data_IF_161176345098
#
_entry.id   IF_161176345098
#
_cell.length_a   1.000
_cell.length_b   1.000
_cell.length_c   1.000
_cell.angle_alpha   90.00
_cell.angle_beta   90.00
_cell.angle_gamma   90.00
#
_symmetry.space_group_name_H-M   'P 1'
#
loop_
_entity.id
_entity.type
_entity.pdbx_description
1 polymer ?
#
# COMPACT_ATOMS: atom_id res chain seq x y z
N UNK A 1 -15.88 -12.81 -4.55
CA UNK A 1 -14.43 -12.32 -4.37
C UNK A 1 -13.76 -10.93 -5.15
N UNK A 2 -13.08 -9.76 -4.43
CA UNK A 2 -12.95 -8.65 -5.11
C UNK A 2 -11.96 -9.10 -6.18
N UNK A 3 -11.32 -10.17 -5.89
CA UNK A 3 -10.12 -10.47 -7.25
C UNK A 3 -10.75 -11.06 -8.50
N UNK A 4 -11.94 -11.00 -8.27
CA UNK A 4 -12.53 -11.43 -9.65
C UNK A 4 -13.70 -10.14 -10.29
N UNK A 5 -13.92 -9.09 -9.67
CA UNK A 5 -15.00 -8.26 -9.71
C UNK A 5 -14.32 -6.40 -10.13
N UNK A 6 -12.88 -6.72 -8.99
CA UNK A 6 -12.08 -5.26 -8.72
C UNK A 6 -10.83 -5.56 -10.19
N UNK A 7 -11.05 -4.07 -11.05
CA UNK A 7 -9.92 -4.25 -12.04
C UNK A 7 -8.77 -3.96 -11.72
N UNK A 8 -8.84 -3.01 -10.89
CA UNK A 8 -6.96 -3.07 -10.08
C UNK A 8 -6.47 -3.78 -8.98
N UNK A 9 -7.14 -4.81 -8.50
CA UNK A 9 -6.95 -5.87 -8.05
C UNK A 9 -6.70 -7.25 -8.99
N UNK A 10 -7.68 -7.12 -9.90
CA UNK A 10 -7.30 -8.27 -10.81
C UNK A 10 -6.03 -8.13 -11.78
N UNK A 11 -5.64 -6.42 -12.22
CA UNK A 11 -4.85 -6.42 -12.93
C UNK A 11 -2.97 -6.63 -12.05
N UNK A 12 -3.16 -6.38 -10.51
CA UNK A 12 -2.38 -6.93 -10.04
C UNK A 12 -2.41 -8.16 -9.61
N UNK A 13 -2.88 -9.31 -9.39
CA UNK A 13 -2.92 -10.50 -9.39
C UNK A 13 -1.97 -11.07 -11.08
N UNK A 14 -2.42 -10.06 -12.16
CA UNK A 14 -2.17 -10.72 -13.42
C UNK A 14 -0.83 -10.44 -13.38
N UNK A 15 -0.12 -8.97 -13.08
CA UNK A 15 1.15 -8.92 -12.81
C UNK A 15 1.97 -9.44 -11.82
N UNK A 16 1.57 -9.53 -10.70
CA UNK A 16 2.25 -10.39 -9.91
C UNK A 16 2.62 -12.02 -10.59
N UNK A 17 1.99 -12.57 -11.37
CA UNK A 17 1.75 -13.81 -12.29
C UNK A 17 2.80 -13.80 -13.36
N UNK A 18 2.91 -12.41 -14.32
CA UNK A 18 3.52 -11.96 -15.35
C UNK A 18 5.19 -12.15 -14.61
N UNK A 19 5.58 -11.33 -13.03
CA UNK A 19 6.30 -11.39 -12.93
C UNK A 19 7.16 -12.84 -12.08
N UNK A 20 6.59 -13.81 -12.07
CA UNK A 20 6.46 -15.25 -11.89
C UNK A 20 6.54 -15.38 -10.25
N UNK A 21 6.12 -14.45 -9.61
CA UNK A 21 5.42 -14.53 -8.65
C UNK A 21 3.72 -14.77 -8.20
N UNK A 22 3.31 -15.81 -9.03
CA UNK A 22 1.85 -15.76 -8.83
C UNK A 22 1.29 -16.73 -7.45
N UNK A 23 0.35 -15.81 -7.39
CA UNK A 23 -0.54 -15.88 -5.96
C UNK A 23 -1.41 -17.11 -5.80
N UNK A 24 -2.06 -17.89 -4.82
CA UNK A 24 -2.90 -18.13 -4.74
C UNK A 24 -3.96 -17.93 -3.83
N UNK A 25 -5.29 -18.97 -3.41
CA UNK A 25 -6.30 -18.07 -2.69
C UNK A 25 -5.83 -18.69 -0.92
N UNK A 26 -4.42 -18.89 -0.82
CA UNK A 26 -3.86 -19.13 0.68
C UNK A 26 -3.20 -18.15 0.82
N UNK A 27 -3.04 -17.40 -0.33
CA UNK A 27 -1.85 -15.82 0.06
C UNK A 27 -2.92 -14.65 0.43
N UNK A 28 -4.21 -14.65 0.79
CA UNK A 28 -5.16 -14.44 1.71
C UNK A 28 -5.53 -14.51 2.49
N UNK A 29 -5.42 -14.27 3.84
CA UNK A 29 -5.97 -14.63 5.22
C UNK A 29 -7.21 -13.57 4.95
N UNK A 30 -8.30 -14.32 6.12
CA UNK A 30 -9.34 -13.05 6.79
C UNK A 30 -9.17 -13.39 7.68
N UNK A 31 -9.39 -12.44 8.97
CA UNK A 31 -9.14 -12.19 10.31
C UNK A 31 -10.05 -11.47 10.77
N UNK A 32 -10.02 -11.38 11.96
CA UNK A 32 -10.67 -9.91 13.35
C UNK A 32 -9.88 -9.68 13.80
N UNK A 33 -9.65 -8.52 13.82
CA UNK A 33 -8.42 -8.00 13.93
C UNK A 33 -9.28 -6.81 15.10
N UNK A 34 -8.06 -6.51 16.27
CA UNK A 34 -8.38 -6.16 17.75
C UNK A 34 -7.84 -4.18 17.14
N UNK A 35 -6.69 -4.40 16.42
CA UNK A 35 -5.99 -2.79 16.33
C UNK A 35 -7.23 -2.56 14.86
N UNK A 36 -7.52 -1.06 14.66
CA UNK A 36 -8.01 -0.51 13.82
C UNK A 36 -7.69 -0.19 12.54
N UNK A 37 -6.73 -1.37 11.91
CA UNK A 37 -6.15 -1.63 10.44
C UNK A 37 -6.99 -2.49 9.55
N UNK A 38 -7.17 -1.94 8.25
CA UNK A 38 -7.99 -2.54 7.39
C UNK A 38 -7.70 -4.32 6.83
N UNK A 39 -5.95 -4.54 7.41
CA UNK A 39 -5.42 -5.12 6.56
C UNK A 39 -3.80 -4.78 6.64
N UNK A 40 -3.17 -5.52 6.14
CA UNK A 40 -1.21 -6.08 5.79
C UNK A 40 -0.23 -6.82 4.95
N UNK A 41 0.61 -6.64 4.60
CA UNK A 41 1.28 -7.99 3.79
C UNK A 41 1.90 -8.00 5.04
N UNK A 42 2.05 -9.29 5.04
CA UNK A 42 3.35 -10.39 6.01
C UNK A 42 3.69 -11.54 5.00
N UNK A 43 5.46 -10.99 4.92
CA UNK A 43 5.96 -12.14 4.25
C UNK A 43 6.37 -13.28 5.14
N UNK A 44 6.32 -14.58 4.98
CA UNK A 44 5.97 -15.16 3.90
C UNK A 44 4.41 -15.76 3.96
N UNK A 45 3.70 -15.40 4.60
CA UNK A 45 2.47 -15.42 4.63
C UNK A 45 1.36 -15.11 3.58
N UNK A 46 1.30 -13.63 3.52
CA UNK A 46 0.76 -13.09 2.39
C UNK A 46 -0.22 -12.11 2.70
N UNK A 47 -1.23 -11.69 2.21
CA UNK A 47 -1.89 -10.44 2.42
C UNK A 47 -3.40 -10.63 3.68
N UNK A 48 -3.33 -10.18 4.88
CA UNK A 48 -4.09 -10.30 5.90
C UNK A 48 -5.39 -9.59 5.50
N UNK A 49 -6.31 -10.00 5.67
CA UNK A 49 -8.17 -9.08 5.56
C UNK A 49 -8.35 -8.71 7.00
N UNK A 50 -8.52 -7.34 7.76
CA UNK A 50 -9.23 -7.37 8.54
C UNK A 50 -10.92 -7.39 7.89
N UNK A 51 -11.73 -8.47 8.39
CA UNK A 51 -12.82 -8.29 7.72
C UNK A 51 -13.55 -7.15 8.86
N UNK A 52 -13.56 -7.15 9.94
CA UNK A 52 -14.28 -6.19 10.75
C UNK A 52 -13.89 -4.76 11.08
N UNK A 53 -12.93 -4.55 10.09
CA UNK A 53 -12.51 -2.82 9.81
C UNK A 53 -12.74 -2.73 8.80
N UNK A 54 -13.30 -3.60 7.76
CA UNK A 54 -13.67 -3.05 6.10
C UNK A 54 -15.44 -2.86 6.23
N UNK A 55 -16.09 -1.85 6.35
CA UNK A 55 -17.65 -1.58 5.84
C UNK A 55 -18.02 -1.50 4.56
N UNK A 56 -16.75 -1.20 3.48
CA UNK A 56 -17.29 -0.63 1.87
C UNK A 56 -16.68 -1.50 1.32
N UNK A 57 -17.35 -1.71 -0.02
CA UNK A 57 -16.44 -2.24 -1.31
C UNK A 57 -14.81 -1.19 -1.79
N UNK A 58 -15.33 -0.24 -1.51
CA UNK A 58 -13.83 1.14 -2.24
C UNK A 58 -12.73 0.57 -0.80
N UNK A 59 -12.99 0.61 -0.10
CA UNK A 59 -12.05 0.27 1.18
C UNK A 59 -11.46 -0.87 0.95
N UNK A 60 -12.54 -2.13 0.64
CA UNK A 60 -11.62 -3.26 0.40
C UNK A 60 -10.84 -3.61 -0.57
N UNK A 61 -10.91 -2.82 -2.21
CA UNK A 61 -10.58 -2.79 -3.24
C UNK A 61 -9.45 -1.86 -3.17
N UNK A 62 -9.53 -1.16 -2.50
CA UNK A 62 -8.24 -0.02 -1.90
C UNK A 62 -6.94 -1.08 -0.75
N UNK A 63 -7.15 -1.25 -0.08
CA UNK A 63 -6.87 -2.29 0.89
C UNK A 63 -5.99 -3.40 0.06
N UNK A 64 -6.94 -4.02 -1.02
CA UNK A 64 -6.33 -5.53 -1.46
C UNK A 64 -5.48 -5.13 -2.43
N UNK A 65 -5.32 -3.97 -2.94
CA UNK A 65 -4.26 -3.21 -4.01
C UNK A 65 -3.45 -2.65 -3.86
N UNK A 66 -3.48 -1.50 -2.11
CA UNK A 66 -2.00 -1.50 -1.41
C UNK A 66 -1.07 -2.96 -1.18
N UNK A 67 -1.95 -4.17 -0.64
CA UNK A 67 -1.42 -4.95 0.22
C UNK A 67 -0.60 -5.53 -1.27
N UNK A 68 -1.47 -5.69 -2.44
CA UNK A 68 -0.68 -6.11 -3.77
C UNK A 68 0.72 -5.80 -4.28
N UNK A 69 0.86 -4.54 -3.94
CA UNK A 69 2.15 -3.44 -4.31
C UNK A 69 3.20 -3.79 -3.43
N UNK A 70 2.87 -4.15 -2.39
CA UNK A 70 3.95 -4.70 -1.52
C UNK A 70 4.13 -6.35 -1.83
N UNK A 71 3.40 -6.97 -2.02
CA UNK A 71 3.66 -8.23 -2.73
C UNK A 71 4.29 -8.32 -3.64
N UNK A 72 3.66 -7.15 -4.48
CA UNK A 72 4.75 -7.04 -5.94
C UNK A 72 6.26 -6.62 -5.94
N UNK A 73 6.62 -5.68 -4.56
CA UNK A 73 7.89 -5.25 -4.15
C UNK A 73 8.63 -6.41 -3.85
N UNK A 74 8.33 -7.10 -2.86
CA UNK A 74 8.71 -8.30 -2.09
C UNK A 74 9.20 -9.01 -3.76
N UNK A 75 7.99 -9.74 -4.48
CA UNK A 75 8.84 -9.95 -5.56
C UNK A 75 10.28 -9.83 -6.43
N UNK A 76 9.36 -8.50 -7.09
CA UNK A 76 10.73 -7.73 -7.66
C UNK A 76 11.86 -7.27 -7.20
N UNK A 77 11.92 -7.55 -5.77
CA UNK A 77 13.07 -7.35 -4.64
C UNK A 77 13.89 -8.43 -4.37
N UNK A 78 12.82 -9.58 -4.12
CA UNK A 78 13.87 -11.09 -3.92
C UNK A 78 13.88 -10.83 -2.19
N UNK A 79 14.88 -11.72 -2.19
CA UNK A 79 15.92 -11.71 -0.88
C UNK A 79 16.52 -10.32 -0.68
N UNK A 80 16.17 -9.48 -1.39
CA UNK A 80 17.25 -8.15 -1.02
C UNK A 80 16.41 -7.01 -0.64
N UNK A 81 15.15 -7.57 -0.27
CA UNK A 81 13.65 -6.44 0.25
C UNK A 81 13.82 -7.03 1.69
N UNK A 82 14.16 -6.29 2.42
CA UNK A 82 13.98 -6.12 3.68
C UNK A 82 12.80 -5.04 4.48
N UNK A 83 11.81 -5.55 4.73
CA UNK A 83 10.67 -4.88 5.31
C UNK A 83 11.21 -4.29 7.30
N UNK A 84 12.30 -4.75 7.45
CA UNK A 84 13.32 -4.13 8.90
C UNK A 84 13.92 -2.58 8.37
N UNK A 85 14.33 -2.87 7.21
CA UNK A 85 15.09 -1.66 6.65
C UNK A 85 13.83 -0.09 6.43
N UNK A 86 13.97 0.14 7.00
CA UNK A 86 13.01 1.04 6.98
C UNK A 86 12.90 2.66 6.06
N UNK A 87 13.87 2.33 5.34
CA UNK A 87 14.08 3.15 3.64
C UNK A 87 13.37 2.26 2.88
N UNK A 88 13.54 0.93 2.78
CA UNK A 88 12.72 0.17 1.42
C UNK A 88 11.41 0.23 2.03
N UNK A 89 11.03 -0.47 3.61
CA UNK A 89 9.74 -0.22 3.83
C UNK A 89 9.31 1.66 3.23
N UNK A 90 9.37 2.72 4.22
CA UNK A 90 9.24 3.77 3.36
C UNK A 90 8.88 3.68 2.00
N UNK A 91 9.94 2.99 1.39
CA UNK A 91 9.87 3.38 -0.34
C UNK A 91 8.66 2.76 -1.10
N UNK A 92 8.22 1.08 -0.26
CA UNK A 92 6.87 0.06 -0.23
C UNK A 92 5.48 0.75 -0.51
N UNK A 93 5.45 1.68 0.66
CA UNK A 93 4.85 2.47 1.62
C UNK A 93 4.37 3.63 0.90
N UNK A 94 4.94 4.44 0.13
CA UNK A 94 5.27 5.41 -0.78
C UNK A 94 4.63 5.03 -2.25
N UNK A 95 4.88 3.63 -2.83
CA UNK A 95 4.42 2.92 -3.72
C UNK A 95 2.73 2.67 -3.21
N UNK A 96 2.46 1.81 -2.57
CA UNK A 96 1.31 1.50 -2.11
C UNK A 96 0.44 2.37 -2.17
N UNK A 97 0.59 3.50 -1.17
CA UNK A 97 -0.01 4.92 -1.36
C UNK A 97 -0.47 5.43 -2.31
N UNK A 98 0.32 5.47 -3.28
CA UNK A 98 0.40 6.17 -4.98
C UNK A 98 -0.58 5.28 -5.71
N UNK A 99 -0.28 3.83 -5.71
CA UNK A 99 -0.70 3.33 -6.88
C UNK A 99 -2.17 2.58 -6.63
N UNK A 100 -2.65 2.30 -5.20
CA UNK A 100 -3.62 1.76 -4.68
C UNK A 100 -4.85 2.39 -4.56
N UNK A 101 -5.05 3.55 -5.25
CA UNK A 101 -6.31 4.23 -5.08
C UNK A 101 -6.60 5.21 -3.78
N UNK A 102 -6.16 4.92 -2.56
CA UNK A 102 -5.98 5.24 -1.17
C UNK A 102 -5.89 6.79 -1.26
N UNK A 103 -5.65 7.01 -2.23
CA UNK A 103 -5.52 8.87 -2.24
C UNK A 103 -5.69 9.70 -3.25
N UNK A 104 -6.98 8.76 -3.64
CA UNK A 104 -8.06 9.43 -4.84
C UNK A 104 -8.72 10.11 -3.90
N UNK A 105 -9.13 11.20 -4.93
CA UNK A 105 -9.91 12.93 -4.36
C UNK A 105 -10.50 12.74 -3.78
N UNK A 106 -11.90 11.92 -4.37
CA UNK A 106 -12.90 11.30 -3.81
C UNK A 106 -12.52 11.16 -2.30
N UNK A 107 -12.45 9.73 -2.48
CA UNK A 107 -12.01 9.19 -0.82
C UNK A 107 -11.19 10.01 0.23
N UNK A 108 -10.35 11.04 -0.19
CA UNK A 108 -10.43 11.74 0.87
C UNK A 108 -11.00 12.86 1.06
N UNK A 109 -11.75 13.07 0.25
CA UNK A 109 -13.06 14.04 0.29
C UNK A 109 -14.03 14.01 1.44
N UNK A 110 -14.22 11.94 1.15
CA UNK A 110 -15.15 11.55 2.12
C UNK A 110 -14.52 11.61 3.29
N UNK A 111 -13.17 11.95 3.27
CA UNK A 111 -12.51 11.59 5.10
C UNK A 111 -12.02 12.84 5.36
N UNK A 112 -13.01 14.11 5.05
CA UNK A 112 -12.99 15.33 5.27
C UNK A 112 -11.11 15.72 5.39
N UNK A 113 -10.30 15.71 4.43
CA UNK A 113 -9.29 15.97 3.99
C UNK A 113 -9.09 16.78 3.16
N UNK A 114 -10.03 16.79 1.79
CA UNK A 114 -9.43 18.06 1.02
C UNK A 114 -10.46 18.90 1.75
N UNK A 115 -9.31 20.10 2.03
CA UNK A 115 -9.96 21.63 1.83
C UNK A 115 -9.01 22.47 1.43
N UNK A 116 -9.49 23.46 0.23
CA UNK A 116 -8.43 24.73 0.06
C UNK A 116 -7.31 24.05 -1.06
N UNK A 117 -6.97 23.17 -0.90
CA UNK A 117 -5.45 23.42 -1.93
C UNK A 117 -5.78 21.82 -2.65
N UNK A 118 -6.46 21.77 -3.93
CA UNK A 118 -6.04 21.00 -5.11
C UNK A 118 -4.77 20.75 -5.50
N UNK A 119 -4.06 21.63 -5.24
CA UNK A 119 -2.56 21.52 -6.27
C UNK A 119 -1.88 20.63 -4.83
N UNK A 120 -1.35 19.36 -5.36
CA UNK A 120 -0.49 18.46 -4.72
C UNK A 120 -1.07 17.73 -3.86
N UNK A 121 -2.10 17.82 -3.72
CA UNK A 121 -3.17 16.90 -3.12
C UNK A 121 -3.23 15.44 -3.27
N UNK A 122 -2.56 14.99 -4.10
CA UNK A 122 -2.58 13.24 -4.10
C UNK A 122 -1.07 13.10 -3.55
N UNK A 123 0.27 14.34 -3.66
CA UNK A 123 1.48 13.94 -3.06
C UNK A 123 1.11 13.69 -1.28
N UNK A 124 0.72 15.23 -0.82
CA UNK A 124 0.26 15.00 0.47
C UNK A 124 -0.22 14.51 0.94
N UNK A 125 -1.18 13.46 0.14
CA UNK A 125 -1.77 12.35 0.70
C UNK A 125 -1.02 11.12 0.84
N UNK A 126 0.11 10.84 -0.13
CA UNK A 126 0.93 9.37 -0.40
C UNK A 126 1.86 10.00 1.16
N UNK A 127 2.61 11.45 0.97
CA UNK A 127 2.96 11.16 2.23
C UNK A 127 2.60 11.03 3.76
N UNK A 128 1.62 11.47 3.78
CA UNK A 128 1.20 11.19 4.93
C UNK A 128 0.64 9.91 5.03
N UNK A 129 0.26 9.21 4.25
CA UNK A 129 -0.04 7.31 4.46
C UNK A 129 1.10 6.79 4.88
N UNK A 130 2.25 7.05 4.58
CA UNK A 130 3.59 6.04 4.05
C UNK A 130 4.01 6.74 5.61
N UNK A 131 4.17 7.81 5.84
CA UNK A 131 4.78 8.28 7.30
C UNK A 131 3.72 7.35 7.94
N UNK A 132 2.62 7.29 8.27
CA UNK A 132 1.90 6.49 9.33
C UNK A 132 1.98 5.44 9.36
N UNK A 133 2.21 4.57 8.34
CA UNK A 133 2.96 3.07 8.14
C UNK A 133 3.80 2.87 8.49
N UNK A 134 5.06 3.90 8.11
CA UNK A 134 6.46 3.80 8.34
C UNK A 134 6.59 4.11 9.33
N UNK A 135 6.02 4.82 10.64
CA UNK A 135 6.20 5.18 12.26
C UNK A 135 5.65 3.45 13.19
N UNK A 136 5.05 2.61 12.11
CA UNK A 136 4.71 1.47 13.20
C UNK A 136 6.05 0.25 12.78
N UNK A 137 6.85 0.72 11.78
CA UNK A 137 8.23 -0.33 11.66
C UNK A 137 8.66 -0.29 13.09
N UNK A 138 9.21 -1.59 13.48
CA UNK A 138 10.21 -1.76 15.00
C UNK A 138 11.06 -0.89 14.94
N UNK A 139 12.11 -0.76 13.96
CA UNK A 139 12.94 -0.27 13.85
C UNK A 139 13.36 1.87 13.37
N UNK A 140 12.01 1.75 13.29
CA UNK A 140 11.50 3.54 13.34
C UNK A 140 11.69 4.24 14.85
N UNK A 141 11.88 5.28 14.93
CA UNK A 141 12.61 5.62 16.20
C UNK A 141 11.84 6.20 16.51
N UNK A 142 10.72 7.18 15.89
CA UNK A 142 10.09 8.46 16.12
C UNK A 142 9.28 8.76 14.82
N UNK A 143 8.13 9.81 14.99
CA UNK A 143 7.50 10.21 13.60
C UNK A 143 8.20 10.94 13.28
N UNK A 144 9.17 11.92 13.61
CA UNK A 144 10.39 12.50 12.94
C UNK A 144 10.82 11.74 12.34
N UNK A 145 11.42 10.74 12.34
CA UNK A 145 12.36 9.91 11.62
C UNK A 145 11.78 8.96 10.61
N UNK A 146 10.51 8.29 10.88
CA UNK A 146 9.37 7.95 9.63
C UNK A 146 9.26 8.79 8.58
N UNK A 147 8.89 10.41 9.19
CA UNK A 147 8.73 11.82 8.28
C UNK A 147 10.19 12.17 7.63
N UNK A 148 11.43 11.76 7.90
CA UNK A 148 12.39 11.98 7.63
C UNK A 148 12.99 11.28 6.00
N UNK A 149 12.64 9.66 6.82
CA UNK A 149 13.08 8.91 5.44
C UNK A 149 12.09 8.81 4.45
N UNK A 150 10.90 8.84 4.93
CA UNK A 150 9.52 8.91 3.66
C UNK A 150 10.51 10.07 2.83
N UNK A 151 10.80 11.31 3.41
CA UNK A 151 11.10 12.61 2.38
C UNK A 151 12.33 12.53 1.25
N UNK A 152 13.14 10.96 2.36
CA UNK A 152 14.50 10.51 1.50
C UNK A 152 14.16 10.11 0.50
N UNK A 153 13.16 8.99 0.66
CA UNK A 153 12.94 8.25 -0.70
C UNK A 153 11.77 8.59 -1.42
N UNK A 154 10.79 9.77 -1.04
CA UNK A 154 10.11 10.01 -1.67
C UNK A 154 9.89 10.50 -3.32
N UNK A 155 11.00 10.59 -3.77
CA UNK A 155 10.99 11.56 -5.34
C UNK A 155 11.34 10.24 -5.90
N UNK A 156 12.49 9.32 -5.51
CA UNK A 156 12.61 8.03 -6.36
C UNK A 156 11.51 7.41 -6.49
N UNK A 157 10.49 6.79 -5.29
CA UNK A 157 9.42 5.84 -5.37
C UNK A 157 8.02 6.21 -5.78
N UNK A 158 7.69 7.26 -5.95
CA UNK A 158 6.75 7.91 -6.22
C UNK A 158 6.74 7.83 -7.83
N UNK A 159 7.94 7.83 -8.42
CA UNK A 159 7.84 8.16 -9.79
C UNK A 159 8.06 6.51 -10.44
N UNK A 160 8.53 5.26 -9.25
CA UNK A 160 8.21 3.71 -10.12
C UNK A 160 6.82 3.50 -9.86
N UNK A 161 6.17 3.79 -11.07
CA UNK A 161 5.01 3.58 -11.12
C UNK A 161 4.29 2.42 -11.46
N UNK A 162 5.57 1.10 -11.72
CA UNK A 162 5.41 -0.02 -12.05
C UNK A 162 4.90 -0.80 -10.73
N UNK A 163 3.58 -1.52 -11.40
CA UNK A 163 3.74 -2.57 -12.74
C UNK A 163 2.40 -1.98 -13.66
N UNK A 164 2.06 -0.13 -12.93
CA UNK A 164 1.22 0.11 -13.87
C UNK A 164 2.38 1.42 -14.97
N UNK A 165 2.02 1.39 -15.93
CA UNK A 165 2.48 2.48 -16.64
C UNK A 165 1.96 4.15 -16.34
N UNK A 166 1.36 4.36 -15.33
CA UNK A 166 0.95 5.61 -15.31
C UNK A 166 0.11 5.37 -13.49
N UNK A 167 0.06 6.54 -12.54
CA UNK A 167 -0.94 6.45 -11.30
C UNK A 167 -1.97 6.36 -11.83
N UNK A 168 -2.84 5.25 -11.49
CA UNK A 168 -3.90 5.06 -11.75
C UNK A 168 -5.36 5.76 -11.00
#
# INVERSE_FOLDING_TARGET
MATRTSPIVRFMLQKLAEAGCAIDARFFSVETCDKSVVGGFRPPDGVVMCHNQIHDRTTMENMLAHELIHAYDQCRGGKKMNWLDVRQHACSEVRAANLSGDCHWMNELMRGRVFFDLKKHHQKCVRRRAELSVAMNPNCTSDAHAKQVVDEVFERCFKDTAPYDDIP
#
